data_IF_016550370563
#
_entry.id   IF_016550370563
#
_cell.length_a   1.000
_cell.length_b   1.000
_cell.length_c   1.000
_cell.angle_alpha   90.00
_cell.angle_beta   90.00
_cell.angle_gamma   90.00
#
_symmetry.space_group_name_H-M   'P 1'
#
loop_
_entity.id
_entity.type
_entity.pdbx_description
1 polymer ?
#
# COMPACT_ATOMS: atom_id res chain seq x y z
N UNK A 1 21.47 -35.65 -7.70
CA UNK A 1 22.40 -34.63 -7.91
C UNK A 1 22.62 -35.95 -9.41
N UNK A 2 22.07 -34.91 -10.26
CA UNK A 2 22.01 -35.15 -11.87
C UNK A 2 22.98 -34.48 -12.65
N UNK A 3 23.82 -35.22 -13.45
CA UNK A 3 24.26 -34.58 -14.25
C UNK A 3 24.27 -34.66 -16.04
N UNK A 4 23.58 -33.85 -17.02
CA UNK A 4 23.57 -33.72 -17.76
C UNK A 4 24.09 -33.27 -19.01
N UNK A 5 24.80 -33.74 -19.79
CA UNK A 5 25.91 -33.21 -20.72
C UNK A 5 25.34 -33.31 -22.08
N UNK A 6 25.46 -32.25 -23.14
CA UNK A 6 24.84 -31.92 -24.22
C UNK A 6 25.69 -31.51 -25.62
N UNK A 7 26.23 -32.11 -25.94
CA UNK A 7 27.35 -31.47 -27.03
C UNK A 7 26.79 -30.19 -27.94
N UNK A 8 27.61 -29.77 -28.03
CA UNK A 8 27.35 -27.83 -28.69
C UNK A 8 28.33 -27.75 -30.04
N UNK A 9 28.72 -29.16 -30.64
CA UNK A 9 29.53 -28.77 -31.79
C UNK A 9 31.25 -28.89 -31.60
N UNK A 10 31.67 -29.07 -32.86
CA UNK A 10 32.88 -29.80 -33.19
C UNK A 10 34.06 -29.57 -31.48
N UNK A 11 34.41 -30.50 -30.75
CA UNK A 11 35.02 -30.32 -29.81
C UNK A 11 34.74 -29.87 -28.30
N UNK A 12 34.27 -29.28 -28.55
CA UNK A 12 33.39 -28.62 -27.01
C UNK A 12 32.08 -29.31 -26.33
N UNK A 13 32.19 -29.32 -25.42
CA UNK A 13 31.12 -30.60 -24.09
C UNK A 13 30.84 -28.94 -23.07
N UNK A 14 29.32 -29.16 -22.38
CA UNK A 14 29.17 -28.18 -22.44
C UNK A 14 28.02 -29.26 -20.91
N UNK A 15 28.87 -29.03 -19.82
CA UNK A 15 28.51 -29.66 -18.76
C UNK A 15 27.44 -29.42 -18.13
N UNK A 16 25.90 -29.64 -17.57
CA UNK A 16 25.37 -28.90 -16.51
C UNK A 16 25.45 -29.87 -15.29
N UNK A 17 25.50 -29.33 -14.16
CA UNK A 17 25.51 -30.07 -13.19
C UNK A 17 24.99 -29.26 -12.59
N UNK A 18 23.36 -29.71 -11.50
CA UNK A 18 22.30 -29.48 -10.51
C UNK A 18 23.21 -29.61 -9.61
N UNK A 19 23.28 -28.49 -8.58
CA UNK A 19 23.81 -28.94 -7.29
C UNK A 19 22.37 -28.87 -6.51
N UNK A 20 22.21 -29.70 -5.42
CA UNK A 20 21.08 -29.26 -4.67
C UNK A 20 22.16 -28.96 -3.47
N UNK A 21 22.20 -28.08 -2.53
CA UNK A 21 22.79 -27.67 -1.68
C UNK A 21 22.14 -28.33 -0.54
N UNK A 22 22.18 -29.00 0.10
CA UNK A 22 21.69 -29.58 1.20
C UNK A 22 21.47 -28.78 2.51
N UNK A 23 20.32 -28.27 2.94
CA UNK A 23 19.66 -27.40 4.12
C UNK A 23 19.76 -25.72 3.49
N UNK A 24 19.31 -25.92 2.24
CA UNK A 24 18.76 -24.73 1.30
C UNK A 24 17.83 -25.13 -0.10
N UNK A 25 16.87 -25.05 0.10
CA UNK A 25 15.86 -24.97 -0.99
C UNK A 25 16.13 -24.39 -2.33
N UNK A 26 17.42 -23.83 -2.52
CA UNK A 26 17.61 -23.49 -4.05
C UNK A 26 18.53 -23.99 -4.81
N UNK A 27 17.98 -24.41 -5.85
CA UNK A 27 18.68 -25.20 -6.92
C UNK A 27 19.73 -24.34 -7.38
N UNK A 28 20.64 -25.08 -7.56
CA UNK A 28 21.70 -23.68 -8.66
C UNK A 28 22.29 -24.74 -9.47
N UNK A 29 21.87 -24.19 -11.02
CA UNK A 29 22.95 -24.68 -11.71
C UNK A 29 24.00 -24.08 -12.43
N UNK A 30 25.01 -24.95 -12.93
CA UNK A 30 26.24 -24.19 -13.13
C UNK A 30 26.49 -25.32 -14.34
N UNK A 31 26.46 -24.29 -15.71
CA UNK A 31 27.05 -24.85 -16.56
C UNK A 31 28.61 -24.82 -16.38
N UNK A 32 29.71 -25.72 -17.20
CA UNK A 32 30.93 -25.95 -17.15
C UNK A 32 31.45 -25.86 -18.77
N UNK A 33 32.28 -25.19 -19.21
CA UNK A 33 32.65 -25.02 -20.61
C UNK A 33 34.25 -25.62 -20.60
N UNK A 34 34.64 -26.69 -21.09
CA UNK A 34 35.81 -27.03 -21.81
C UNK A 34 36.93 -25.78 -22.58
N UNK A 35 37.24 -24.99 -22.10
CA UNK A 35 38.16 -24.14 -23.37
C UNK A 35 39.50 -24.51 -23.63
N UNK A 36 40.23 -24.84 -23.00
CA UNK A 36 41.27 -26.18 -23.43
C UNK A 36 42.03 -27.27 -22.64
N UNK A 37 42.25 -27.79 -23.04
CA UNK A 37 43.28 -29.28 -22.12
C UNK A 37 43.74 -28.77 -21.06
N UNK A 38 42.86 -28.87 -19.76
CA UNK A 38 42.93 -28.59 -18.37
C UNK A 38 42.77 -27.45 -17.81
N UNK A 39 41.88 -26.20 -18.79
CA UNK A 39 41.15 -25.29 -18.36
C UNK A 39 39.56 -25.28 -18.67
N UNK A 40 38.71 -25.09 -17.42
CA UNK A 40 37.47 -25.32 -17.55
C UNK A 40 37.04 -23.74 -17.47
N UNK A 41 36.14 -23.36 -18.20
CA UNK A 41 35.54 -21.83 -17.79
C UNK A 41 34.35 -22.19 -16.98
N UNK A 42 33.62 -22.10 -15.60
CA UNK A 42 32.30 -22.34 -14.82
C UNK A 42 31.58 -20.91 -15.30
N UNK A 43 30.25 -21.32 -16.03
CA UNK A 43 29.59 -20.13 -15.84
C UNK A 43 28.62 -20.56 -14.88
N UNK A 44 28.18 -19.50 -14.02
CA UNK A 44 27.43 -19.69 -12.60
C UNK A 44 25.94 -19.19 -13.57
N UNK A 45 24.81 -19.72 -13.97
CA UNK A 45 23.85 -19.06 -14.00
C UNK A 45 23.07 -18.76 -13.24
N UNK A 46 22.95 -17.81 -12.23
CA UNK A 46 22.21 -16.94 -11.62
C UNK A 46 20.23 -16.92 -12.30
N UNK A 47 19.77 -17.78 -11.94
CA UNK A 47 17.80 -17.25 -12.30
C UNK A 47 17.74 -17.03 -11.05
N UNK A 48 16.69 -16.24 -11.02
CA UNK A 48 16.29 -15.05 -10.06
C UNK A 48 15.35 -16.08 -9.60
N UNK A 49 15.12 -16.00 -7.89
CA UNK A 49 14.12 -16.80 -7.36
C UNK A 49 13.66 -15.93 -6.40
N UNK A 50 12.09 -15.89 -6.79
CA UNK A 50 11.30 -15.01 -6.07
C UNK A 50 10.61 -15.57 -5.07
N UNK A 51 10.13 -15.09 -3.54
CA UNK A 51 9.26 -15.43 -3.10
C UNK A 51 8.23 -14.53 -2.70
N UNK A 52 7.15 -15.36 -2.81
CA UNK A 52 5.69 -14.20 -2.81
C UNK A 52 5.16 -15.41 -1.63
N UNK A 53 3.24 -14.41 -1.45
CA UNK A 53 2.66 -15.33 -0.79
C UNK A 53 1.46 -14.94 -1.31
N UNK A 54 0.47 -15.45 -1.62
CA UNK A 54 -0.84 -15.47 -2.05
C UNK A 54 -1.80 -15.94 -0.98
N UNK A 55 -3.21 -14.49 -0.55
CA UNK A 55 -4.01 -15.40 0.44
C UNK A 55 -5.53 -15.07 0.12
N UNK A 56 -6.32 -16.57 0.02
CA UNK A 56 -7.25 -16.86 -0.46
C UNK A 56 -8.51 -16.98 0.59
N UNK A 57 -9.34 -16.77 0.31
CA UNK A 57 -10.42 -16.70 1.10
C UNK A 57 -11.53 -16.84 0.18
N UNK A 58 -12.33 -17.75 1.13
CA UNK A 58 -14.28 -17.95 0.29
C UNK A 58 -14.95 -17.57 1.40
N UNK A 59 -16.12 -16.81 1.12
CA UNK A 59 -16.88 -15.69 1.66
C UNK A 59 -17.91 -16.30 1.11
N UNK A 60 -19.53 -16.18 1.47
CA UNK A 60 -20.57 -15.69 0.67
C UNK A 60 -20.74 -15.01 0.38
N UNK A 61 -21.86 -14.92 -0.73
CA UNK A 61 -22.22 -13.73 -1.66
C UNK A 61 -22.37 -12.37 -0.84
N UNK A 62 -22.21 -11.43 -1.10
CA UNK A 62 -22.08 -10.04 -0.04
C UNK A 62 -20.92 -9.82 0.36
N UNK A 63 -20.35 -10.74 1.16
CA UNK A 63 -19.66 -10.69 2.50
C UNK A 63 -17.94 -10.52 2.10
N UNK A 64 -17.71 -11.06 0.87
CA UNK A 64 -16.38 -11.10 0.33
C UNK A 64 -15.58 -9.38 0.15
N UNK A 65 -16.15 -9.01 0.10
CA UNK A 65 -15.62 -7.47 -0.11
C UNK A 65 -15.24 -7.20 0.95
N UNK A 66 -15.64 -6.97 2.05
CA UNK A 66 -14.93 -6.80 3.75
C UNK A 66 -13.22 -7.26 3.41
N UNK A 67 -13.69 -8.77 3.41
CA UNK A 67 -12.11 -9.35 3.73
C UNK A 67 -11.02 -8.71 2.26
N UNK A 68 -11.38 -8.87 1.56
CA UNK A 68 -10.79 -8.34 0.32
C UNK A 68 -10.12 -7.14 0.13
N UNK A 69 -10.82 -5.69 1.26
CA UNK A 69 -10.23 -4.65 1.34
C UNK A 69 -9.81 -4.57 2.49
N UNK A 70 -9.81 -4.95 3.25
CA UNK A 70 -9.30 -4.93 5.12
C UNK A 70 -8.16 -6.03 4.94
N UNK A 71 -8.03 -7.10 4.60
CA UNK A 71 -6.85 -7.87 4.13
C UNK A 71 -5.91 -7.15 3.29
N UNK A 72 -6.13 -6.86 1.84
CA UNK A 72 -5.72 -5.77 0.90
C UNK A 72 -4.68 -4.77 1.98
N UNK A 73 -5.05 -3.87 2.69
CA UNK A 73 -4.57 -2.60 3.48
C UNK A 73 -3.55 -2.91 4.52
N UNK A 74 -3.84 -4.32 5.04
CA UNK A 74 -3.01 -5.36 5.77
C UNK A 74 -1.91 -5.92 5.10
N UNK A 75 -1.54 -6.18 4.13
CA UNK A 75 -1.13 -6.63 3.18
C UNK A 75 -0.38 -5.49 2.61
N UNK A 76 -0.71 -4.34 2.27
CA UNK A 76 -0.23 -3.36 2.03
C UNK A 76 0.64 -2.20 2.68
N UNK A 77 0.41 -2.26 4.00
CA UNK A 77 0.64 -1.14 5.16
C UNK A 77 0.84 -2.65 5.96
N UNK A 78 2.25 -3.65 6.15
CA UNK A 78 2.44 -4.12 7.57
C UNK A 78 3.06 -3.50 8.59
N UNK A 79 3.25 -4.07 9.76
CA UNK A 79 3.93 -3.68 10.78
C UNK A 79 5.24 -3.40 10.82
N UNK A 80 5.34 -2.28 11.30
CA UNK A 80 7.28 -1.83 11.04
C UNK A 80 7.54 -3.20 12.40
N UNK A 81 8.87 -3.64 12.46
CA UNK A 81 9.78 -4.11 13.27
C UNK A 81 11.01 -3.68 13.46
N UNK A 82 11.28 -2.77 14.74
CA UNK A 82 12.50 -2.50 15.11
C UNK A 82 13.14 -3.42 16.11
N UNK A 83 14.35 -3.89 16.29
CA UNK A 83 15.04 -4.27 17.31
C UNK A 83 15.99 -3.71 17.76
N UNK A 84 16.26 -3.60 19.04
CA UNK A 84 17.62 -3.12 19.79
C UNK A 84 17.91 -4.22 21.10
N UNK A 85 19.01 -3.98 21.49
CA UNK A 85 19.48 -5.10 22.62
C UNK A 85 19.47 -4.63 23.86
N UNK A 86 18.73 -4.22 24.75
CA UNK A 86 18.99 -3.67 26.10
C UNK A 86 18.14 -4.42 27.14
N UNK A 87 18.15 -4.03 28.45
CA UNK A 87 17.66 -5.09 29.47
C UNK A 87 16.38 -4.32 29.32
N UNK A 88 15.37 -5.02 30.21
CA UNK A 88 13.40 -4.87 29.67
C UNK A 88 13.29 -3.90 30.80
N UNK A 89 14.04 -3.98 31.92
CA UNK A 89 13.65 -3.03 32.85
C UNK A 89 14.50 -1.45 32.80
N UNK A 90 15.53 -1.52 32.05
CA UNK A 90 16.20 -0.29 31.46
C UNK A 90 15.42 0.68 30.43
N UNK A 91 15.16 -0.59 29.57
CA UNK A 91 14.19 0.21 28.70
C UNK A 91 13.21 0.44 28.74
N UNK A 92 12.17 0.05 29.58
CA UNK A 92 11.03 0.61 30.31
C UNK A 92 11.10 1.68 31.38
N UNK A 93 11.71 1.86 31.64
CA UNK A 93 12.06 3.45 32.82
C UNK A 93 12.79 4.27 32.08
N UNK A 94 12.84 4.21 30.52
CA UNK A 94 13.53 5.47 29.98
C UNK A 94 12.67 5.37 28.62
N UNK A 95 11.72 4.83 28.04
CA UNK A 95 10.75 4.60 27.00
C UNK A 95 9.83 4.48 27.22
N UNK A 96 8.87 5.13 26.69
CA UNK A 96 7.73 4.97 26.27
C UNK A 96 6.98 3.72 25.42
N UNK A 97 6.73 2.68 26.23
CA UNK A 97 6.33 1.52 25.23
C UNK A 97 5.28 1.29 24.40
N UNK A 98 4.15 2.13 24.36
CA UNK A 98 2.86 2.35 23.57
C UNK A 98 2.62 4.03 23.98
N UNK A 99 2.28 4.29 22.46
CA UNK A 99 1.97 5.58 21.67
C UNK A 99 0.66 5.91 21.04
N UNK A 100 0.28 6.60 20.71
CA UNK A 100 -0.58 6.95 19.32
C UNK A 100 -0.53 7.96 18.94
N UNK A 101 -0.55 8.60 18.06
CA UNK A 101 -0.72 9.90 17.69
C UNK A 101 -2.13 10.81 17.42
N UNK A 102 -2.85 9.71 17.09
CA UNK A 102 -4.48 9.95 17.47
C UNK A 102 -4.93 10.04 19.10
N UNK A 103 -6.22 10.68 18.74
CA UNK A 103 -6.78 10.52 20.17
C UNK A 103 -6.81 8.72 20.71
N UNK A 104 -6.54 8.43 21.72
CA UNK A 104 -6.52 7.29 23.00
C UNK A 104 -8.13 6.36 22.29
N UNK A 105 -9.30 7.12 21.82
CA UNK A 105 -10.74 6.71 21.78
C UNK A 105 -10.76 6.87 20.48
N UNK A 106 -9.84 7.01 19.64
CA UNK A 106 -10.14 7.23 18.02
C UNK A 106 -9.30 6.68 17.10
N UNK A 107 -10.05 5.47 16.33
CA UNK A 107 -9.90 4.81 15.57
C UNK A 107 -10.36 5.50 13.88
N UNK A 108 -9.82 5.48 12.44
CA UNK A 108 -10.37 5.30 11.49
C UNK A 108 -11.16 4.40 11.24
N UNK A 109 -12.61 4.57 10.88
CA UNK A 109 -13.63 3.98 10.22
C UNK A 109 -12.71 2.76 9.18
N UNK A 110 -13.08 1.49 9.12
CA UNK A 110 -12.55 0.63 8.28
C UNK A 110 -12.76 0.41 7.24
N UNK A 111 -13.84 1.37 6.91
CA UNK A 111 -13.62 2.11 5.18
C UNK A 111 -13.02 3.04 4.78
N UNK A 112 -11.94 3.72 5.66
CA UNK A 112 -11.38 4.71 5.41
C UNK A 112 -9.67 4.21 5.87
N UNK A 113 -9.02 4.68 4.35
CA UNK A 113 -8.01 4.46 4.78
C UNK A 113 -6.80 5.52 4.52
N UNK A 114 -5.75 6.08 5.65
CA UNK A 114 -4.71 7.22 5.19
C UNK A 114 -3.73 6.30 4.28
N UNK A 115 -3.82 7.27 3.55
CA UNK A 115 -2.97 6.72 1.95
C UNK A 115 -1.39 7.56 1.70
N UNK A 116 -1.42 8.81 2.55
CA UNK A 116 -0.45 9.83 2.67
C UNK A 116 -0.31 10.89 3.51
N UNK A 117 0.63 10.95 4.41
CA UNK A 117 0.91 11.70 5.27
C UNK A 117 2.24 11.75 5.23
N UNK A 118 2.49 13.31 4.68
CA UNK A 118 3.91 13.89 3.98
C UNK A 118 4.27 15.09 4.90
N UNK A 119 5.16 15.51 5.23
CA UNK A 119 5.36 16.90 5.37
C UNK A 119 6.31 17.51 4.28
N UNK A 120 6.01 18.67 3.92
CA UNK A 120 6.13 19.44 2.71
C UNK A 120 7.37 20.60 2.90
N UNK A 121 8.09 21.23 2.11
CA UNK A 121 9.54 21.94 2.10
C UNK A 121 8.99 23.39 3.08
N UNK A 122 8.08 23.40 2.90
CA UNK A 122 6.88 24.65 3.48
C UNK A 122 6.40 24.33 5.03
N UNK A 123 7.06 23.34 5.85
CA UNK A 123 6.28 22.94 6.82
C UNK A 123 4.58 22.80 6.97
N UNK A 124 4.29 22.79 5.52
CA UNK A 124 2.84 22.05 5.53
C UNK A 124 2.77 20.55 4.98
N UNK A 125 1.28 19.99 5.72
CA UNK A 125 1.24 18.38 5.74
C UNK A 125 0.06 18.41 4.56
N UNK A 126 0.64 17.33 3.90
CA UNK A 126 -0.11 16.92 2.33
C UNK A 126 -0.67 15.36 3.69
N UNK A 127 -2.05 15.63 3.20
CA UNK A 127 -2.70 14.29 4.11
C UNK A 127 -3.97 13.88 2.59
N UNK A 128 -3.70 12.88 2.58
CA UNK A 128 -4.88 11.79 1.54
C UNK A 128 -5.86 10.74 2.17
N UNK A 129 -7.18 10.89 2.31
CA UNK A 129 -8.06 9.95 2.54
C UNK A 129 -9.04 9.33 1.58
N UNK A 130 -8.72 8.21 1.25
CA UNK A 130 -9.26 7.15 0.44
C UNK A 130 -10.48 6.56 1.07
N UNK A 131 -11.49 6.53 0.38
CA UNK A 131 -12.70 5.82 1.34
C UNK A 131 -12.55 4.17 -0.08
N UNK A 132 -12.28 3.41 1.11
CA UNK A 132 -11.80 1.56 0.47
C UNK A 132 -12.24 1.34 -0.58
N UNK A 133 -14.36 1.36 -0.29
CA UNK A 133 -15.37 0.55 -0.81
C UNK A 133 -16.07 1.73 -1.60
N UNK A 134 -16.91 0.66 -2.79
CA UNK A 134 -17.36 0.99 -4.15
C UNK A 134 -18.96 1.25 -3.40
N UNK A 135 -19.58 1.63 -4.50
CA UNK A 135 -21.04 2.04 -4.27
C UNK A 135 -21.64 0.78 -4.37
N UNK A 136 -22.47 0.13 -3.17
CA UNK A 136 -23.31 -1.23 -2.96
C UNK A 136 -22.56 -2.73 -3.13
N UNK A 137 -21.00 -2.36 -2.96
CA UNK A 137 -19.79 -3.31 -2.17
C UNK A 137 -20.35 -4.05 -1.22
N UNK A 138 -20.43 -3.29 -0.10
CA UNK A 138 -20.96 -3.47 1.16
C UNK A 138 -21.93 -3.28 2.02
N UNK A 139 -22.89 -3.84 2.57
CA UNK A 139 -23.97 -3.04 3.29
C UNK A 139 -23.79 -2.18 4.18
N UNK A 140 -22.78 -2.37 5.18
CA UNK A 140 -22.38 -1.44 6.29
C UNK A 140 -21.21 -0.30 5.90
N UNK A 141 -20.50 -1.02 5.10
CA UNK A 141 -19.03 -0.29 4.22
C UNK A 141 -19.22 0.79 3.84
N UNK A 142 -19.99 0.58 2.32
CA UNK A 142 -20.58 1.40 1.34
C UNK A 142 -21.30 2.52 1.86
N UNK A 143 -21.00 2.95 3.04
CA UNK A 143 -21.92 4.27 3.37
C UNK A 143 -20.88 5.46 3.24
N UNK A 144 -21.77 6.54 2.92
CA UNK A 144 -21.09 7.81 3.65
C UNK A 144 -20.28 8.02 5.27
N UNK A 145 -18.85 8.51 5.27
CA UNK A 145 -18.33 8.33 6.93
C UNK A 145 -17.56 10.05 6.72
N UNK A 146 -17.91 10.16 8.01
CA UNK A 146 -17.13 11.54 8.56
C UNK A 146 -16.02 10.99 9.63
N UNK A 147 -14.82 11.77 9.03
CA UNK A 147 -13.66 11.73 9.88
C UNK A 147 -13.66 12.99 10.38
N UNK A 148 -13.60 12.78 11.68
CA UNK A 148 -13.04 14.45 12.38
C UNK A 148 -10.76 13.85 12.83
N UNK A 149 -11.03 15.62 11.94
CA UNK A 149 -9.20 15.57 11.59
C UNK A 149 -8.68 15.85 13.03
N UNK A 150 -9.36 16.63 13.93
CA UNK A 150 -8.91 17.09 15.29
C UNK A 150 -8.59 15.91 16.07
N UNK A 151 -9.59 15.07 15.93
CA UNK A 151 -9.35 13.47 16.93
C UNK A 151 -7.67 12.67 16.13
N UNK A 152 -7.39 12.73 14.54
CA UNK A 152 -6.59 12.35 14.13
C UNK A 152 -5.24 12.67 14.62
N UNK A 153 -5.40 14.49 14.44
CA UNK A 153 -4.01 14.95 15.15
C UNK A 153 -4.18 15.44 16.78
N UNK A 154 -4.25 14.98 17.63
CA UNK A 154 -4.55 14.76 18.76
C UNK A 154 -3.38 15.95 19.54
N UNK A 155 -2.25 15.49 19.31
CA UNK A 155 -0.86 16.33 19.75
C UNK A 155 -0.89 17.51 18.95
N UNK A 156 -1.71 17.92 18.48
CA UNK A 156 -0.97 19.46 17.32
C UNK A 156 -2.34 19.70 17.18
N UNK A 157 -2.54 21.59 17.15
CA UNK A 157 -3.52 22.44 16.73
C UNK A 157 -3.51 22.67 14.87
N UNK A 158 -4.44 21.88 14.62
CA UNK A 158 -4.52 22.72 12.93
C UNK A 158 -5.21 24.32 12.93
N UNK A 159 -4.42 24.95 12.09
CA UNK A 159 -4.23 26.18 12.35
C UNK A 159 -4.95 25.95 10.53
N UNK A 160 -5.09 25.87 9.59
CA UNK A 160 -5.21 25.76 8.22
C UNK A 160 -5.90 24.61 7.90
N UNK A 161 -6.57 24.31 7.21
CA UNK A 161 -7.44 23.17 6.28
C UNK A 161 -7.61 23.54 4.88
N UNK A 162 -6.97 23.05 3.87
CA UNK A 162 -7.14 23.74 2.70
C UNK A 162 -7.40 22.40 1.66
N UNK A 163 -8.80 22.03 0.82
CA UNK A 163 -8.30 20.99 0.27
C UNK A 163 -8.35 21.66 -1.58
N UNK A 164 -7.33 20.39 -2.00
CA UNK A 164 -6.58 20.25 -3.37
C UNK A 164 -6.92 19.32 -4.33
N UNK A 165 -6.48 19.47 -5.13
CA UNK A 165 -6.21 18.65 -6.75
C UNK A 165 -5.92 17.02 -5.63
N UNK A 166 -5.87 15.92 -6.52
CA UNK A 166 -5.30 14.54 -6.31
C UNK A 166 -4.09 14.66 -6.31
N UNK A 167 -3.16 15.96 -7.03
CA UNK A 167 -1.57 16.04 -7.38
C UNK A 167 -1.42 17.26 -6.34
N UNK A 168 -2.10 17.80 -5.72
CA UNK A 168 -1.75 18.85 -4.64
C UNK A 168 -1.55 19.93 -5.09
N UNK A 169 -1.81 20.48 -6.61
CA UNK A 169 -1.51 21.17 -7.51
C UNK A 169 -2.04 22.35 -7.34
N UNK A 170 -3.33 22.66 -7.79
CA UNK A 170 -4.61 23.21 -7.60
C UNK A 170 -5.72 23.07 -5.76
N UNK A 171 -6.12 23.72 -6.40
CA UNK A 171 -7.59 24.39 -5.02
C UNK A 171 -8.60 23.43 -5.69
N UNK A 172 -9.19 22.66 -4.98
CA UNK A 172 -10.51 22.29 -5.13
C UNK A 172 -11.84 23.06 -5.91
N UNK A 173 -11.63 24.31 -4.83
CA UNK A 173 -12.51 25.03 -5.80
C UNK A 173 -12.51 25.83 -6.74
N UNK A 174 -11.17 25.75 -7.07
CA UNK A 174 -10.97 26.44 -8.52
C UNK A 174 -10.90 25.31 -9.64
N UNK A 175 -11.00 24.10 -9.42
CA UNK A 175 -11.18 23.22 -10.34
C UNK A 175 -12.65 23.17 -11.68
N UNK A 176 -12.24 23.87 -12.72
CA UNK A 176 -13.81 24.06 -13.33
C UNK A 176 -13.70 22.29 -14.74
N UNK A 177 -14.78 21.80 -14.55
CA UNK A 177 -15.39 20.26 -14.94
C UNK A 177 -16.13 21.08 -16.66
N UNK A 178 -15.57 20.53 -17.80
CA UNK A 178 -15.75 20.27 -18.69
C UNK A 178 -17.26 19.61 -19.04
N UNK A 179 -18.20 20.35 -19.55
CA UNK A 179 -19.89 19.59 -19.74
C UNK A 179 -19.64 19.12 -21.26
N UNK A 180 -19.53 17.67 -20.88
CA UNK A 180 -19.83 16.73 -22.75
C UNK A 180 -21.19 16.73 -22.92
N UNK A 181 -21.74 16.61 -23.63
CA UNK A 181 -22.94 15.93 -24.25
C UNK A 181 -22.08 14.40 -24.89
N UNK A 182 -22.98 13.10 -23.90
CA UNK A 182 -22.14 12.00 -24.19
C UNK A 182 -23.63 11.53 -25.10
N UNK A 183 -23.52 10.91 -25.76
CA UNK A 183 -24.13 10.15 -26.96
C UNK A 183 -25.33 8.56 -25.68
N UNK A 184 -26.38 8.58 -25.51
CA UNK A 184 -26.91 8.00 -24.96
C UNK A 184 -27.18 8.34 -23.21
N UNK A 185 -26.74 9.35 -23.48
CA UNK A 185 -26.82 9.99 -21.62
C UNK A 185 -28.19 10.94 -21.93
N UNK A 186 -29.39 9.75 -21.30
CA UNK A 186 -30.71 10.24 -21.21
C UNK A 186 -31.21 11.17 -19.63
N UNK A 187 -30.28 11.78 -18.71
CA UNK A 187 -30.02 12.67 -18.04
C UNK A 187 -30.73 11.88 -16.77
N UNK A 188 -31.16 10.59 -16.58
CA UNK A 188 -31.49 10.11 -15.86
C UNK A 188 -30.71 8.71 -14.46
N UNK A 189 -29.34 8.95 -14.73
CA UNK A 189 -28.11 8.33 -13.70
C UNK A 189 -28.16 9.50 -12.80
N UNK A 190 -28.06 9.20 -11.54
CA UNK A 190 -28.09 9.98 -10.42
C UNK A 190 -26.57 10.61 -10.50
N UNK A 191 -26.21 11.61 -10.46
CA UNK A 191 -24.65 12.23 -9.97
C UNK A 191 -24.11 11.51 -8.79
N UNK A 192 -22.80 10.85 -8.61
CA UNK A 192 -22.19 10.31 -8.15
C UNK A 192 -22.41 11.10 -6.12
N UNK A 193 -22.80 10.17 -5.53
CA UNK A 193 -22.65 11.03 -4.21
C UNK A 193 -21.11 11.45 -3.93
N UNK A 194 -21.21 12.99 -3.66
CA UNK A 194 -19.58 13.34 -3.20
C UNK A 194 -19.81 13.79 -1.45
N UNK A 195 -18.40 13.56 -0.93
CA UNK A 195 -18.52 14.08 0.33
C UNK A 195 -19.02 15.87 0.46
N UNK A 196 -19.75 16.40 1.25
CA UNK A 196 -19.80 17.39 1.82
C UNK A 196 -18.13 18.18 1.74
N UNK A 197 -18.83 20.02 1.31
CA UNK A 197 -17.85 20.77 1.93
C UNK A 197 -16.74 20.45 3.23
N UNK A 198 -15.53 20.89 3.35
CA UNK A 198 -15.24 20.71 4.89
C UNK A 198 -15.40 22.29 5.27
N UNK A 199 -15.80 21.78 6.27
CA UNK A 199 -16.27 23.26 7.59
C UNK A 199 -14.77 23.24 8.04
N UNK A 200 -14.21 24.53 7.91
CA UNK A 200 -12.90 24.53 8.61
C UNK A 200 -13.32 24.95 9.86
N UNK A 201 -14.22 25.09 10.65
CA UNK A 201 -14.43 25.31 12.07
C UNK A 201 -14.65 23.98 13.02
N UNK A 202 -15.11 22.85 12.40
CA UNK A 202 -15.63 21.93 12.64
C UNK A 202 -14.39 20.87 12.58
N UNK A 203 -13.82 21.01 11.37
CA UNK A 203 -12.65 19.78 10.73
C UNK A 203 -13.04 18.47 10.47
N UNK A 204 -14.12 18.56 10.19
CA UNK A 204 -15.09 17.12 9.57
C UNK A 204 -14.70 17.04 8.38
N UNK A 205 -14.04 15.98 7.98
CA UNK A 205 -14.10 15.26 6.22
C UNK A 205 -15.08 14.22 6.15
N UNK A 206 -16.26 14.69 5.17
CA UNK A 206 -16.73 14.00 4.69
C UNK A 206 -16.11 12.62 3.66
N UNK A 207 -16.43 11.77 3.31
CA UNK A 207 -16.10 10.90 2.07
C UNK A 207 -17.27 9.73 1.90
N UNK A 208 -17.01 9.76 0.22
CA UNK A 208 -18.67 9.00 -0.16
C UNK A 208 -17.28 7.97 -0.71
N UNK A 209 -18.08 6.78 -1.33
CA UNK A 209 -17.70 5.66 -1.37
C UNK A 209 -16.74 5.70 -2.97
N UNK A 210 -15.61 5.14 -2.60
CA UNK A 210 -14.45 5.74 -4.06
C UNK A 210 -13.73 7.16 -4.05
N UNK A 211 -13.88 8.01 -2.95
CA UNK A 211 -13.36 9.12 -3.16
C UNK A 211 -12.01 9.15 -2.32
N UNK A 212 -11.53 10.07 -3.05
CA UNK A 212 -9.79 10.22 -2.48
C UNK A 212 -10.07 11.99 -2.33
N UNK A 213 -9.60 12.40 -1.21
CA UNK A 213 -9.69 13.45 -0.78
C UNK A 213 -8.82 13.91 -0.61
N UNK A 214 -7.87 15.25 -1.33
CA UNK A 214 -6.40 15.62 -0.74
C UNK A 214 -6.49 16.70 0.13
N UNK A 215 -5.77 17.33 1.24
CA UNK A 215 -5.50 18.38 1.96
C UNK A 215 -3.95 18.82 2.24
N UNK A 216 -4.17 20.06 2.28
CA UNK A 216 -2.95 20.82 2.82
C UNK A 216 -3.02 21.07 4.59
N UNK A 217 -2.50 20.82 5.54
CA UNK A 217 -2.49 20.99 6.79
C UNK A 217 -1.47 22.17 7.00
N UNK A 218 -1.77 22.73 7.96
CA UNK A 218 -1.30 23.63 8.67
C UNK A 218 -0.90 23.40 9.91
N UNK A 219 -0.15 23.66 10.92
CA UNK A 219 -0.07 23.75 12.02
C UNK A 219 0.28 24.87 12.65
#
# INVERSE_FOLDING_TARGET
MGIAAEAVGAGRWLCFVVLEVYGSRSVMSIAVEAVDAGRWLCFVVLALWVRGNYYMSINQPGAGSHWRRTTGQEVYSPLLLAFTHEKSEDWKASHITKATAMDPNYSLPLNVALITLEELEDNSVLLRLAHLYEADEDADYSKLVNIELKKMFAGKTITEVKEMSLSANQEKSEMKRLTWKVKGDSGGEPAPVRGGPVDSSALIVELSPMEIRTFLLKF
#
